data_IF_457216650393
#
_entry.id   IF_457216650393
#
_cell.length_a   1.000
_cell.length_b   1.000
_cell.length_c   1.000
_cell.angle_alpha   90.00
_cell.angle_beta   90.00
_cell.angle_gamma   90.00
#
_symmetry.space_group_name_H-M   'P 1'
#
loop_
_entity.id
_entity.type
_entity.pdbx_description
1 polymer ?
#
# COMPACT_ATOMS: atom_id res chain seq x y z
N UNK A 1 10.22 10.81 -2.77
CA UNK A 1 10.32 12.06 -1.67
C UNK A 1 8.48 12.26 -1.41
N UNK A 2 7.71 12.34 -0.53
CA UNK A 2 6.68 13.16 -0.15
C UNK A 2 7.05 13.94 0.77
N UNK A 3 6.14 15.38 0.41
CA UNK A 3 5.99 16.81 1.33
C UNK A 3 4.10 16.96 1.28
N UNK A 4 3.91 16.90 2.55
CA UNK A 4 2.86 17.81 3.08
C UNK A 4 3.14 19.32 2.99
N UNK A 5 2.00 20.26 2.30
CA UNK A 5 2.62 21.57 2.83
C UNK A 5 0.96 22.20 3.28
N UNK A 6 0.89 22.48 4.62
CA UNK A 6 0.03 22.93 5.26
C UNK A 6 -1.83 22.12 5.01
N UNK A 7 -1.46 20.95 5.07
CA UNK A 7 -2.13 19.75 4.56
C UNK A 7 -3.68 19.89 5.68
N UNK A 8 -4.67 20.41 5.43
CA UNK A 8 -6.07 20.16 6.13
C UNK A 8 -6.79 19.31 5.18
N UNK A 9 -7.72 18.07 6.22
CA UNK A 9 -8.64 17.78 5.22
C UNK A 9 -9.34 17.16 6.36
N UNK A 10 -11.39 17.29 5.76
CA UNK A 10 -12.23 17.12 6.59
C UNK A 10 -13.15 16.02 5.44
N UNK A 11 -13.23 14.92 6.18
CA UNK A 11 -14.69 14.08 5.39
C UNK A 11 -16.04 15.37 5.52
N UNK A 12 -16.89 14.98 4.05
CA UNK A 12 -18.44 15.75 3.82
C UNK A 12 -19.13 14.81 4.76
N UNK A 13 -20.08 15.95 5.32
CA UNK A 13 -20.50 15.00 6.50
C UNK A 13 -20.32 14.49 8.07
N UNK A 14 -18.90 14.80 8.30
CA UNK A 14 -18.34 14.64 9.75
C UNK A 14 -18.04 16.02 10.44
N UNK A 15 -18.81 16.20 11.71
CA UNK A 15 -18.18 17.49 12.56
C UNK A 15 -16.99 17.06 13.03
N UNK A 16 -16.73 16.17 13.13
CA UNK A 16 -15.33 15.88 13.79
C UNK A 16 -14.78 14.42 13.44
N UNK A 17 -13.11 14.85 13.50
CA UNK A 17 -11.99 14.09 12.69
C UNK A 17 -11.40 14.55 11.37
N UNK A 18 -10.69 14.39 10.75
CA UNK A 18 -9.86 14.86 9.67
C UNK A 18 -7.90 15.26 10.09
N UNK A 19 -7.72 16.21 9.75
CA UNK A 19 -6.41 16.58 9.46
C UNK A 19 -6.47 18.24 9.46
N UNK A 20 -5.63 18.40 10.35
CA UNK A 20 -5.28 20.04 10.75
C UNK A 20 -3.78 20.19 10.29
N UNK A 21 -3.70 20.72 9.41
CA UNK A 21 -2.10 21.73 9.61
C UNK A 21 -0.59 20.83 9.00
N UNK A 22 -1.13 19.79 8.80
CA UNK A 22 0.32 18.92 8.55
C UNK A 22 1.61 19.45 7.67
N UNK A 23 2.32 19.46 8.05
CA UNK A 23 3.82 19.78 7.68
C UNK A 23 4.72 18.46 7.83
N UNK A 24 4.75 17.75 6.45
CA UNK A 24 5.54 16.93 6.59
C UNK A 24 6.65 16.13 5.66
N UNK A 25 7.80 15.96 5.60
CA UNK A 25 8.82 15.99 4.51
C UNK A 25 8.97 14.13 4.82
N UNK A 26 9.38 13.13 4.32
CA UNK A 26 9.71 12.05 3.94
C UNK A 26 10.50 11.70 2.60
N UNK A 27 11.41 11.69 3.07
CA UNK A 27 12.88 11.35 2.00
C UNK A 27 12.47 9.72 1.21
N UNK A 28 13.29 9.78 0.04
CA UNK A 28 13.49 8.33 -0.32
C UNK A 28 14.15 7.56 0.61
N UNK A 29 13.29 6.58 0.51
CA UNK A 29 14.08 5.21 1.37
C UNK A 29 13.56 5.50 2.72
N UNK A 30 13.32 6.30 3.15
CA UNK A 30 12.68 6.24 4.68
C UNK A 30 11.78 5.44 4.70
N UNK A 31 11.70 4.71 6.14
CA UNK A 31 10.63 4.10 6.63
C UNK A 31 10.03 4.44 7.95
N UNK A 32 8.67 5.00 7.88
CA UNK A 32 7.85 5.72 8.40
C UNK A 32 6.76 5.21 9.17
N UNK A 33 6.83 5.15 10.42
CA UNK A 33 5.92 4.61 11.51
C UNK A 33 4.78 5.99 11.82
N UNK A 34 3.70 5.62 11.62
CA UNK A 34 2.58 6.53 11.91
C UNK A 34 1.44 5.80 13.34
N UNK A 35 1.73 6.28 14.64
CA UNK A 35 1.00 5.28 15.89
C UNK A 35 0.12 6.34 16.31
N UNK A 36 -0.99 6.00 16.49
CA UNK A 36 -2.07 6.28 17.12
C UNK A 36 -2.93 5.87 17.40
N UNK A 37 -4.19 5.97 18.25
CA UNK A 37 -5.52 5.43 18.21
C UNK A 37 -6.93 5.75 17.12
N UNK A 38 -7.31 4.49 16.91
CA UNK A 38 -8.50 4.52 16.19
C UNK A 38 -8.88 6.31 15.76
N UNK A 39 -9.48 6.43 14.45
CA UNK A 39 -9.98 7.91 14.22
C UNK A 39 -8.58 9.18 14.52
N UNK A 40 -7.21 8.75 14.67
CA UNK A 40 -6.56 9.87 14.80
C UNK A 40 -5.81 10.39 13.34
N UNK A 41 -6.27 10.10 11.99
CA UNK A 41 -6.14 10.64 10.83
C UNK A 41 -4.72 9.41 10.02
N UNK A 42 -4.95 8.68 10.55
CA UNK A 42 -3.07 7.77 9.89
C UNK A 42 -3.52 7.21 8.97
N UNK A 43 -5.18 6.69 8.35
CA UNK A 43 -5.67 6.38 7.30
C UNK A 43 -6.23 7.36 6.14
N UNK A 44 -6.11 8.43 6.83
CA UNK A 44 -6.12 9.38 5.90
C UNK A 44 -4.85 10.37 5.40
N UNK A 45 -4.18 10.13 5.81
CA UNK A 45 -2.82 10.58 5.15
C UNK A 45 -2.28 9.18 4.66
N UNK A 46 -2.71 8.02 4.81
CA UNK A 46 -2.28 6.89 3.41
C UNK A 46 -3.28 7.24 2.38
N UNK A 47 -4.32 7.89 2.81
CA UNK A 47 -5.27 8.22 1.37
C UNK A 47 -4.90 9.14 0.26
N UNK A 48 -4.44 10.48 1.13
CA UNK A 48 -3.62 11.54 0.31
C UNK A 48 -2.62 11.07 -0.27
N UNK A 49 -1.84 9.96 0.08
CA UNK A 49 -0.82 9.90 -0.77
C UNK A 49 -0.63 9.16 -1.59
N UNK A 50 -1.63 7.98 -1.44
CA UNK A 50 -2.21 7.34 -3.09
C UNK A 50 -2.90 7.71 -3.69
N UNK A 51 -3.31 9.10 -3.36
CA UNK A 51 -4.59 9.84 -4.17
C UNK A 51 -5.70 9.35 -4.24
N UNK A 52 -6.64 8.53 -3.47
CA UNK A 52 -8.00 8.11 -3.06
C UNK A 52 -8.63 9.39 -2.07
N UNK A 53 -7.71 10.15 -1.69
CA UNK A 53 -8.43 11.66 -1.29
C UNK A 53 -7.64 12.68 -2.60
N UNK A 54 -8.22 13.29 -3.28
CA UNK A 54 -9.47 13.38 -3.43
C UNK A 54 -10.54 12.15 -4.48
N UNK A 55 -9.74 11.79 -5.01
CA UNK A 55 -10.87 11.43 -6.23
C UNK A 55 -11.91 10.21 -5.78
N UNK A 56 -12.05 9.68 -4.60
CA UNK A 56 -12.46 8.28 -4.28
C UNK A 56 -13.43 8.98 -2.86
N UNK A 57 -12.55 9.65 -1.76
CA UNK A 57 -13.12 9.96 -0.86
C UNK A 57 -13.20 11.61 -0.70
N UNK A 58 -14.94 12.38 -0.76
CA UNK A 58 -14.89 13.51 -0.90
C UNK A 58 -15.01 14.37 0.07
N UNK A 59 -14.34 15.52 0.58
CA UNK A 59 -14.07 16.22 1.39
C UNK A 59 -13.65 17.57 1.04
N UNK A 60 -13.30 18.32 2.35
CA UNK A 60 -12.47 19.96 2.07
C UNK A 60 -10.84 19.48 2.32
N UNK A 61 -10.24 19.62 1.38
CA UNK A 61 -8.60 19.66 1.55
C UNK A 61 -8.32 21.40 1.24
N UNK A 62 -7.76 21.42 2.28
CA UNK A 62 -6.55 22.53 2.10
C UNK A 62 -4.99 22.35 1.99
N UNK A 63 -4.19 23.03 1.24
CA UNK A 63 -2.78 22.96 1.68
C UNK A 63 -2.62 21.60 0.13
N UNK A 64 -1.42 21.32 -0.17
CA UNK A 64 -1.13 20.55 -1.12
C UNK A 64 -0.07 19.03 -0.38
N UNK A 65 -0.61 18.07 -1.02
CA UNK A 65 0.61 16.74 -1.12
C UNK A 65 1.21 16.40 -2.13
N UNK A 66 2.49 16.48 -2.42
CA UNK A 66 3.08 16.27 -3.67
C UNK A 66 4.04 14.71 -3.01
N UNK A 67 3.79 14.44 -4.55
CA UNK A 67 5.23 12.78 -4.52
C UNK A 67 5.97 13.34 -5.61
N UNK A 68 6.86 13.07 -5.28
CA UNK A 68 8.56 13.42 -6.18
C UNK A 68 8.06 15.26 -6.92
N UNK A 69 7.66 15.52 -6.01
CA UNK A 69 7.63 17.15 -6.69
C UNK A 69 6.09 17.36 -7.47
N UNK A 70 5.44 16.48 -7.58
CA UNK A 70 4.43 16.73 -8.28
C UNK A 70 3.11 16.84 -7.45
N UNK A 71 2.05 17.50 -7.52
CA UNK A 71 0.72 17.58 -6.71
C UNK A 71 -0.07 16.44 -6.60
N UNK A 72 -0.22 15.72 -5.67
CA UNK A 72 -1.52 14.20 -6.21
C UNK A 72 -2.33 14.38 -6.31
N UNK A 73 -3.10 15.74 -6.29
CA UNK A 73 -4.34 15.87 -6.83
C UNK A 73 -4.42 16.00 -8.25
N UNK A 74 -3.29 16.81 -9.13
CA UNK A 74 -3.19 16.83 -10.06
C UNK A 74 -3.16 15.71 -11.13
N UNK A 75 -2.35 14.62 -10.46
CA UNK A 75 -1.66 12.98 -11.08
C UNK A 75 -3.06 12.38 -11.31
N UNK A 76 -3.11 11.96 -12.37
CA UNK A 76 -3.74 10.37 -12.73
C UNK A 76 -3.96 9.58 -11.62
N UNK A 77 -5.22 8.51 -11.58
CA UNK A 77 -5.39 7.41 -10.65
C UNK A 77 -3.77 6.54 -10.93
N UNK A 78 -3.92 6.08 -12.68
CA UNK A 78 -3.14 5.09 -12.98
C UNK A 78 -1.52 5.59 -12.98
N UNK A 79 -1.08 6.81 -12.93
CA UNK A 79 0.26 7.12 -12.91
C UNK A 79 0.83 7.32 -11.02
N UNK A 80 -0.35 7.57 -10.16
CA UNK A 80 -0.30 7.39 -8.77
C UNK A 80 0.07 5.66 -8.31
N UNK A 81 -0.74 5.33 -9.14
CA UNK A 81 -0.56 3.23 -8.48
C UNK A 81 0.39 3.00 -9.55
N UNK A 82 1.16 3.27 -10.24
CA UNK A 82 2.63 3.11 -10.32
C UNK A 82 3.78 3.02 -9.78
N UNK A 83 3.45 4.65 -8.61
CA UNK A 83 4.17 4.70 -7.55
C UNK A 83 4.11 4.36 -6.49
N UNK A 84 2.85 4.13 -6.11
CA UNK A 84 2.55 3.97 -4.95
C UNK A 84 1.56 2.65 -4.53
N UNK A 85 2.61 1.65 -4.31
CA UNK A 85 1.45 0.46 -3.97
C UNK A 85 0.94 0.40 -2.45
N UNK A 86 -0.18 0.15 -2.46
CA UNK A 86 -0.66 0.06 -1.12
C UNK A 86 -1.37 -1.67 -0.87
N UNK A 87 -1.20 -2.20 0.50
CA UNK A 87 -1.99 -2.85 1.19
C UNK A 87 -2.76 -2.76 2.42
N UNK A 88 -4.06 -2.44 2.02
CA UNK A 88 -5.19 -2.53 3.08
C UNK A 88 -5.05 -3.32 4.32
N UNK A 89 -5.52 -2.75 5.21
CA UNK A 89 -5.62 -3.48 6.22
C UNK A 89 -6.91 -4.88 6.04
N UNK A 90 -7.75 -5.10 5.25
CA UNK A 90 -8.36 -6.07 5.01
C UNK A 90 -7.98 -6.16 3.71
N UNK A 91 -6.90 -7.33 3.60
CA UNK A 91 -6.58 -8.09 1.84
C UNK A 91 -7.61 -8.34 1.29
N UNK A 92 -9.06 -8.93 2.35
CA UNK A 92 -10.38 -9.02 1.04
C UNK A 92 -10.75 -8.20 0.55
N UNK A 93 -10.54 -6.96 0.14
CA UNK A 93 -11.46 -6.10 -0.08
C UNK A 93 -10.39 -5.75 -1.07
N UNK A 94 -9.07 -6.62 -1.31
CA UNK A 94 -7.86 -5.72 -2.46
C UNK A 94 -7.79 -6.71 -3.49
N UNK A 95 -8.44 -8.16 -3.28
CA UNK A 95 -8.15 -9.30 -4.07
C UNK A 95 -9.47 -8.87 -5.06
N UNK A 96 -9.10 -9.20 -6.64
CA UNK A 96 -10.19 -9.17 -7.77
C UNK A 96 -9.75 -10.57 -8.00
N UNK A 97 -8.91 -11.40 -7.93
CA UNK A 97 -8.86 -12.70 -8.54
C UNK A 97 -9.02 -13.44 -7.40
N UNK A 98 -9.40 -14.85 -8.45
CA UNK A 98 -9.76 -16.21 -7.37
C UNK A 98 -8.22 -17.28 -6.92
N UNK A 99 -7.54 -17.29 -8.29
CA UNK A 99 -6.39 -17.78 -7.78
C UNK A 99 -4.93 -16.81 -7.16
N UNK A 100 -4.15 -17.48 -7.05
CA UNK A 100 -3.10 -16.72 -6.39
C UNK A 100 -2.33 -16.03 -7.03
N UNK A 101 -1.76 -16.78 -8.34
CA UNK A 101 -0.63 -16.50 -9.52
C UNK A 101 -1.52 -15.16 -10.43
N UNK A 102 -2.58 -15.03 -10.25
CA UNK A 102 -3.88 -14.11 -11.26
C UNK A 102 -3.43 -13.11 -10.29
N UNK A 103 -3.73 -13.23 -8.78
CA UNK A 103 -3.52 -11.69 -8.51
C UNK A 103 -2.32 -11.64 -8.51
N UNK A 104 -1.20 -12.18 -7.89
CA UNK A 104 0.36 -11.44 -8.19
C UNK A 104 0.58 -10.73 -9.32
N UNK A 105 0.05 -11.77 -10.70
CA UNK A 105 -0.23 -10.56 -11.69
C UNK A 105 -0.61 -9.67 -12.01
N UNK A 106 -2.15 -9.42 -11.39
CA UNK A 106 -2.86 -8.97 -11.62
C UNK A 106 -2.66 -7.29 -12.04
N UNK A 107 -1.83 -6.62 -11.17
CA UNK A 107 -0.68 -5.13 -11.11
C UNK A 107 -0.04 -4.51 -11.68
N UNK A 108 0.69 -6.32 -12.28
CA UNK A 108 1.57 -6.20 -13.41
C UNK A 108 0.92 -6.31 -14.76
N UNK A 109 -0.15 -6.97 -15.34
CA UNK A 109 -0.73 -7.08 -16.35
C UNK A 109 -0.82 -5.91 -17.16
N UNK A 110 -1.32 -4.82 -16.02
CA UNK A 110 -1.63 -3.28 -17.05
C UNK A 110 -0.06 -2.97 -17.52
N UNK A 111 0.86 -3.41 -17.60
CA UNK A 111 2.13 -2.77 -18.27
C UNK A 111 2.33 -3.24 -19.98
N UNK A 112 1.19 -4.27 -20.51
CA UNK A 112 1.02 -4.32 -21.53
C UNK A 112 2.90 -5.34 -21.47
N UNK A 113 2.90 -6.65 -20.74
CA UNK A 113 4.16 -7.13 -20.64
C UNK A 113 3.84 -8.34 -21.38
N UNK A 114 4.82 -8.93 -22.13
CA UNK A 114 4.08 -10.42 -22.60
C UNK A 114 4.21 -11.28 -21.55
N UNK A 115 3.24 -12.69 -21.47
CA UNK A 115 2.74 -13.33 -20.70
C UNK A 115 4.23 -14.12 -20.39
N UNK A 116 5.19 -14.81 -20.94
CA UNK A 116 6.56 -14.85 -20.64
C UNK A 116 6.74 -14.67 -19.07
N UNK A 117 6.89 -13.50 -19.67
CA UNK A 117 7.44 -12.14 -18.15
C UNK A 117 6.20 -11.59 -17.05
N UNK A 118 5.00 -11.79 -17.56
CA UNK A 118 4.62 -12.32 -15.86
C UNK A 118 4.56 -13.36 -15.62
N UNK A 119 4.90 -14.37 -15.64
CA UNK A 119 5.06 -15.79 -15.05
C UNK A 119 6.40 -15.51 -14.68
N UNK A 120 7.42 -15.31 -15.00
CA UNK A 120 8.81 -15.14 -14.65
C UNK A 120 8.93 -14.05 -13.29
N UNK A 121 7.83 -13.15 -13.29
CA UNK A 121 7.38 -12.00 -12.17
C UNK A 121 6.84 -12.57 -10.86
N UNK A 122 5.90 -13.46 -11.38
CA UNK A 122 4.87 -14.11 -10.29
C UNK A 122 6.39 -15.22 -9.56
N UNK A 123 6.78 -15.89 -10.23
CA UNK A 123 7.60 -16.53 -9.92
C UNK A 123 9.06 -16.58 -8.98
N UNK A 124 9.29 -15.30 -9.75
CA UNK A 124 10.60 -14.46 -8.53
C UNK A 124 9.64 -13.81 -7.59
N UNK A 125 8.06 -13.30 -7.56
CA UNK A 125 7.82 -12.52 -6.79
C UNK A 125 7.74 -13.57 -5.32
N UNK A 126 7.16 -15.07 -5.89
CA UNK A 126 6.91 -15.88 -5.00
C UNK A 126 8.34 -16.76 -4.38
N UNK A 127 9.42 -16.45 -4.93
CA UNK A 127 10.96 -16.37 -4.21
C UNK A 127 11.49 -15.80 -3.52
N UNK A 128 11.21 -14.39 -3.59
CA UNK A 128 11.98 -13.60 -2.78
C UNK A 128 11.31 -13.47 -1.57
N UNK A 129 9.63 -13.23 -1.59
CA UNK A 129 9.09 -13.20 -0.61
C UNK A 129 9.00 -14.94 0.27
N UNK A 130 9.53 -16.06 -0.16
CA UNK A 130 9.30 -17.30 0.54
C UNK A 130 7.97 -17.91 0.89
N UNK A 131 6.74 -17.19 -0.36
CA UNK A 131 5.43 -18.04 -0.81
C UNK A 131 5.22 -18.61 -1.23
N UNK A 132 6.58 -19.37 -2.05
CA UNK A 132 6.08 -20.55 -3.42
C UNK A 132 4.86 -21.51 -2.69
N UNK A 133 4.83 -21.54 -1.84
CA UNK A 133 4.36 -23.29 -1.39
C UNK A 133 2.26 -22.41 -1.62
N UNK A 134 2.25 -20.99 -1.49
CA UNK A 134 0.78 -20.93 -1.73
C UNK A 134 0.27 -20.15 -3.57
N UNK A 135 1.63 -20.96 -3.91
CA UNK A 135 0.96 -20.71 -5.47
C UNK A 135 0.35 -21.79 -6.27
N UNK A 136 -0.93 -21.16 -7.06
CA UNK A 136 -1.99 -21.88 -7.74
C UNK A 136 -2.80 -22.28 -6.36
N UNK A 137 -3.14 -21.68 -5.77
CA UNK A 137 -4.27 -21.68 -4.71
C UNK A 137 -5.41 -20.68 -4.62
N UNK A 138 -6.45 -22.08 -4.44
CA UNK A 138 -7.69 -20.89 -4.03
C UNK A 138 -7.56 -19.25 -3.11
N UNK A 139 -7.57 -18.34 -3.40
CA UNK A 139 -7.32 -17.20 -2.14
C UNK A 139 -8.31 -17.05 -1.27
N UNK A 140 -9.73 -17.53 -1.61
CA UNK A 140 -10.72 -18.08 -0.47
C UNK A 140 -10.58 -18.64 0.55
N UNK A 141 -9.73 -20.20 0.18
CA UNK A 141 -9.89 -21.01 1.06
C UNK A 141 -8.42 -20.88 1.79
N UNK A 142 -7.21 -19.41 1.92
CA UNK A 142 -6.27 -19.03 2.77
C UNK A 142 -6.65 -18.80 4.00
N UNK A 143 -5.99 -18.79 4.86
CA UNK A 143 -5.98 -18.37 6.22
C UNK A 143 -5.44 -16.63 5.72
N UNK A 144 -5.90 -16.14 7.19
CA UNK A 144 -6.12 -14.59 7.21
C UNK A 144 -4.48 -14.01 6.80
N UNK A 145 -3.06 -14.47 7.53
CA UNK A 145 -2.22 -14.59 7.19
C UNK A 145 -1.33 -14.98 5.83
N UNK A 146 -1.72 -15.91 5.70
CA UNK A 146 -1.35 -16.22 4.04
C UNK A 146 -2.59 -15.60 2.91
N UNK A 147 -3.53 -14.72 2.85
CA UNK A 147 -3.86 -13.91 2.05
C UNK A 147 -3.31 -12.43 2.32
N UNK A 148 -2.86 -11.94 3.62
CA UNK A 148 -2.03 -11.02 3.56
C UNK A 148 -0.59 -10.59 2.96
N UNK A 149 -0.52 -12.44 2.81
CA UNK A 149 0.80 -12.72 1.99
C UNK A 149 0.94 -12.28 0.45
N UNK A 150 0.08 -12.55 -0.13
CA UNK A 150 -0.60 -12.43 -1.55
C UNK A 150 -1.31 -11.22 -1.51
N UNK A 151 -1.91 -10.34 -1.01
CA UNK A 151 -2.17 -8.92 -0.78
C UNK A 151 -0.82 -8.28 -0.67
N UNK A 152 0.06 -8.50 0.13
CA UNK A 152 1.50 -7.71 -0.19
C UNK A 152 2.43 -8.34 -1.62
N UNK A 153 2.14 -9.70 -1.57
CA UNK A 153 3.27 -9.98 -3.04
C UNK A 153 2.40 -9.36 -4.61
N UNK A 154 1.30 -9.15 -4.40
CA UNK A 154 0.60 -8.30 -5.24
C UNK A 154 1.16 -6.95 -5.63
N UNK A 155 1.47 -6.45 -4.49
CA UNK A 155 1.74 -5.11 -4.78
C UNK A 155 3.45 -4.98 -4.91
N UNK A 156 4.20 -5.80 -4.33
CA UNK A 156 5.64 -6.28 -4.27
C UNK A 156 5.81 -6.46 -6.03
N UNK A 157 4.96 -7.25 -6.54
CA UNK A 157 5.10 -7.47 -8.13
C UNK A 157 5.14 -6.19 -8.83
N UNK A 158 4.86 -5.07 -8.56
CA UNK A 158 4.49 -4.17 -9.10
C UNK A 158 5.69 -2.96 -9.01
N UNK A 159 6.33 -3.41 -8.14
CA UNK A 159 8.02 -3.19 -7.68
C UNK A 159 7.75 -1.55 -7.58
N UNK A 160 6.59 -0.78 -6.78
CA UNK A 160 6.35 0.70 -6.31
C UNK A 160 7.25 1.07 -5.85
N UNK A 161 7.89 2.26 -5.95
CA UNK A 161 9.00 2.93 -5.17
C UNK A 161 8.27 3.70 -3.79
N UNK A 162 7.42 3.48 -3.46
CA UNK A 162 6.66 3.88 -2.48
C UNK A 162 5.69 2.69 -1.95
N UNK A 163 5.50 1.95 -0.72
CA UNK A 163 4.65 1.21 0.06
C UNK A 163 4.59 1.62 1.02
N UNK A 164 2.74 1.79 1.08
CA UNK A 164 1.54 2.00 1.87
C UNK A 164 1.26 1.34 2.56
N UNK A 165 1.30 0.58 3.67
CA UNK A 165 0.78 -0.21 4.56
C UNK A 165 -0.37 -0.01 5.98
N UNK A 166 -2.06 -0.15 5.80
CA UNK A 166 -2.46 0.45 6.56
C UNK A 166 -3.04 -0.66 7.30
N UNK A 167 -2.49 -0.49 9.04
CA UNK A 167 -2.76 -1.83 9.84
C UNK A 167 -2.28 -3.22 9.40
N UNK A 168 -1.15 -3.35 8.90
CA UNK A 168 -0.84 -4.70 8.23
C UNK A 168 -0.69 -5.60 9.30
N UNK A 169 -0.60 -5.18 10.11
CA UNK A 169 -0.51 -6.65 11.48
C UNK A 169 -1.54 -7.09 11.95
N UNK A 170 -3.11 -5.93 11.92
CA UNK A 170 -4.21 -6.11 12.88
C UNK A 170 -4.61 -7.63 13.04
N UNK A 171 -4.33 -8.37 12.28
CA UNK A 171 -4.89 -10.01 12.22
C UNK A 171 -4.47 -10.80 11.98
N UNK A 172 -2.75 -10.31 12.04
CA UNK A 172 -1.90 -11.57 12.05
C UNK A 172 -1.12 -12.33 13.42
N UNK A 173 -0.97 -13.47 13.25
CA UNK A 173 -0.19 -14.47 14.75
C UNK A 173 1.34 -13.84 14.57
N UNK A 174 1.92 -14.00 15.29
CA UNK A 174 3.27 -13.40 15.68
C UNK A 174 4.45 -14.66 14.39
N UNK A 175 4.18 -15.49 13.97
CA UNK A 175 4.69 -15.68 13.02
C UNK A 175 4.56 -14.82 11.72
N UNK A 176 3.27 -14.37 11.43
CA UNK A 176 3.20 -13.78 10.18
C UNK A 176 3.60 -12.55 10.35
N UNK A 177 3.65 -11.39 11.35
CA UNK A 177 4.06 -10.51 11.70
C UNK A 177 5.47 -10.45 11.60
N UNK A 178 6.33 -11.94 11.62
CA UNK A 178 7.91 -11.99 11.58
C UNK A 178 8.06 -11.71 10.12
N UNK A 179 7.39 -12.96 9.75
CA UNK A 179 7.32 -12.86 7.74
C UNK A 179 7.12 -11.32 7.58
N UNK A 180 6.25 -10.65 7.90
CA UNK A 180 5.87 -9.25 7.08
C UNK A 180 7.05 -8.58 7.55
N UNK A 181 7.79 -8.34 8.88
CA UNK A 181 8.73 -8.00 8.88
C UNK A 181 9.98 -8.33 8.26
N UNK A 182 10.39 -9.23 7.48
CA UNK A 182 10.90 -9.24 6.90
C UNK A 182 10.98 -9.29 5.37
N UNK A 183 9.45 -9.43 4.84
CA UNK A 183 9.18 -8.47 3.37
C UNK A 183 9.78 -6.84 4.15
N UNK A 184 9.14 -6.49 4.69
CA UNK A 184 10.13 -5.19 5.17
C UNK A 184 11.13 -4.59 5.25
N UNK A 185 12.13 -5.30 5.84
CA UNK A 185 13.32 -5.57 5.72
C UNK A 185 14.07 -5.70 4.17
N UNK A 186 13.65 -6.53 3.01
CA UNK A 186 13.63 -6.80 2.03
C UNK A 186 13.36 -5.32 1.03
N UNK A 187 12.03 -4.74 1.06
CA UNK A 187 11.62 -3.70 0.20
C UNK A 187 12.93 -2.70 0.83
N UNK A 188 12.91 -2.26 2.07
CA UNK A 188 13.70 -1.50 2.67
C UNK A 188 15.45 -1.75 2.24
N UNK A 189 15.76 -2.61 1.98
CA UNK A 189 16.91 -2.80 1.35
C UNK A 189 17.21 -2.28 0.02
N UNK A 190 16.35 -2.54 -0.22
CA UNK A 190 16.05 -2.28 -1.99
C UNK A 190 15.89 -0.42 -2.31
N UNK A 191 15.96 0.08 -1.51
CA UNK A 191 16.07 1.51 -1.45
C UNK A 191 14.73 2.26 -1.10
N UNK A 192 13.63 1.38 -0.80
CA UNK A 192 12.07 1.88 -1.34
C UNK A 192 11.47 2.12 -0.38
N UNK A 193 10.89 3.35 0.23
CA UNK A 193 10.00 4.00 0.75
C UNK A 193 9.32 3.39 1.42
N UNK A 194 9.16 3.67 2.60
CA UNK A 194 7.85 2.82 3.11
C UNK A 194 7.15 3.43 4.27
N UNK A 195 5.75 3.36 4.24
CA UNK A 195 5.06 4.24 5.12
C UNK A 195 4.25 3.19 6.03
N UNK A 196 4.11 3.12 6.76
CA UNK A 196 2.75 2.11 7.80
C UNK A 196 2.02 2.55 8.86
N UNK A 197 0.62 2.37 8.82
CA UNK A 197 0.20 3.03 9.46
C UNK A 197 -0.29 1.68 10.87
N UNK A 198 -0.27 1.98 11.90
CA UNK A 198 -0.58 1.21 12.85
C UNK A 198 -0.61 1.48 14.37
N UNK A 199 -2.00 0.99 15.11
CA UNK A 199 -2.80 1.42 16.52
C UNK A 199 -1.40 1.33 17.69
N UNK A 200 -0.40 0.63 17.48
CA UNK A 200 0.80 0.69 18.31
C UNK A 200 2.20 0.60 17.75
#
# INVERSE_FOLDING_TARGET
>A
MIEFENVSFSYTGQEHGGLHDINLKISDGECVLFCGRSGCGKTTITRLVNGLIPQFYQGELHGRVLVDGQEISNIPMYQIAAKVGSVFQNPRTQFFNVDTDSEIAFGIENEARPPEKLAERVEQTTEDLHIQKLRNRNIFELSGGEKQKIAFASVYAMNPQIYLLDEPSSNLDMTSIQELREHLRLIKKQGKTVLIAEHR
#
